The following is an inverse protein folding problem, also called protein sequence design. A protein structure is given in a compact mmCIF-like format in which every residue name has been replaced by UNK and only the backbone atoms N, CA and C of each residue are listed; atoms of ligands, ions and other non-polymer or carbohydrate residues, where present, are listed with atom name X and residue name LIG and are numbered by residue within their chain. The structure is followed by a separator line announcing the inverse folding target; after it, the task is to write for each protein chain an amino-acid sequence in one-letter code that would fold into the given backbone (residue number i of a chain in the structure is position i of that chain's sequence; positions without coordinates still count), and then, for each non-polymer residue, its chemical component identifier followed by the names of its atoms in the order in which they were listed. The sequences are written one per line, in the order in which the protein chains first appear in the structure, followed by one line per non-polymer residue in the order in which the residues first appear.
data_IF_206807954828
#
_entry.id   IF_206807954828
#
_cell.length_a   1.000
_cell.length_b   1.000
_cell.length_c   1.000
_cell.angle_alpha   90.00
_cell.angle_beta   90.00
_cell.angle_gamma   90.00
#
_symmetry.space_group_name_H-M   'P 1'
#
loop_
_entity.id
_entity.type
_entity.pdbx_description
1 polymer ?
#
# COMPACT_ATOMS: atom_id res chain seq x y z
N UNK A 1 -12.42 -15.18 -8.88
CA UNK A 1 -12.04 -14.36 -8.56
C UNK A 1 -11.86 -13.81 -7.44
N UNK A 2 -10.66 -13.45 -6.47
CA UNK A 2 -10.58 -12.80 -5.22
C UNK A 2 -11.07 -11.49 -4.81
N UNK A 3 -11.66 -11.50 -3.85
CA UNK A 3 -12.68 -9.98 -3.54
C UNK A 3 -11.37 -8.99 -3.90
N UNK A 4 -11.99 -8.24 -3.90
CA UNK A 4 -11.17 -6.11 -3.68
C UNK A 4 -12.03 -5.48 -3.44
N UNK A 5 -11.54 -4.67 -2.41
CA UNK A 5 -12.16 -3.59 -1.87
C UNK A 5 -12.27 -2.18 -3.19
N UNK A 6 -11.30 -2.80 -3.77
CA UNK A 6 -11.44 -1.51 -4.67
C UNK A 6 -12.05 -1.74 -5.91
N UNK A 7 -13.10 -2.86 -6.13
CA UNK A 7 -13.79 -2.66 -6.83
C UNK A 7 -15.22 -1.83 -6.60
N UNK A 8 -15.88 -2.07 -5.56
CA UNK A 8 -16.54 -1.29 -5.10
C UNK A 8 -16.51 0.28 -5.84
N UNK A 9 -15.14 0.47 -5.65
CA UNK A 9 -15.26 1.91 -5.79
C UNK A 9 -15.22 2.12 -7.84
N UNK A 10 -14.46 1.31 -8.46
CA UNK A 10 -14.74 1.40 -9.77
C UNK A 10 -15.98 1.39 -10.50
N UNK A 11 -16.93 0.07 -9.76
CA UNK A 11 -18.49 0.02 -9.58
C UNK A 11 -18.94 1.13 -9.70
N UNK A 12 -18.63 2.44 -8.50
CA UNK A 12 -19.73 3.36 -8.41
C UNK A 12 -19.24 4.63 -8.92
N UNK A 13 -17.71 4.52 -9.52
CA UNK A 13 -17.26 5.58 -10.86
C UNK A 13 -18.15 5.38 -11.99
N UNK A 14 -17.70 3.55 -12.30
CA UNK A 14 -18.62 3.60 -13.76
C UNK A 14 -19.78 3.59 -14.00
N UNK A 15 -20.32 4.04 -12.67
CA UNK A 15 -22.38 4.41 -12.59
C UNK A 15 -22.45 5.38 -12.56
N UNK A 16 -21.25 6.48 -12.18
CA UNK A 16 -21.12 7.84 -12.30
C UNK A 16 -21.11 8.32 -13.65
N UNK A 17 -21.49 9.82 -13.79
CA UNK A 17 -21.38 10.82 -14.68
C UNK A 17 -20.39 11.76 -14.40
N UNK A 18 -19.38 11.14 -13.92
CA UNK A 18 -18.00 11.66 -12.95
C UNK A 18 -17.24 12.86 -14.14
N UNK A 19 -17.14 13.72 -14.09
CA UNK A 19 -16.13 15.18 -14.85
C UNK A 19 -14.29 14.73 -14.87
N UNK A 20 -13.92 13.80 -14.04
CA UNK A 20 -12.86 13.27 -13.61
C UNK A 20 -12.71 11.97 -13.75
N UNK A 21 -11.64 11.68 -14.40
CA UNK A 21 -11.62 10.50 -14.74
C UNK A 21 -11.13 9.68 -13.88
N UNK A 22 -11.69 8.19 -13.28
CA UNK A 22 -10.57 7.65 -12.61
C UNK A 22 -9.45 6.66 -12.98
N UNK A 23 -7.95 7.39 -11.99
CA UNK A 23 -7.19 6.57 -12.26
C UNK A 23 -6.86 5.59 -11.34
N UNK A 24 -6.52 4.15 -11.92
CA UNK A 24 -5.80 3.41 -10.33
C UNK A 24 -4.64 3.15 -10.45
N UNK A 25 -3.90 3.97 -9.80
CA UNK A 25 -2.46 3.54 -9.52
C UNK A 25 -2.13 2.85 -8.56
N UNK A 26 -0.49 2.47 -8.42
CA UNK A 26 0.51 1.09 -7.31
C UNK A 26 0.81 0.25 -8.19
N UNK A 27 1.82 -0.49 -7.60
CA UNK A 27 3.01 -1.24 -7.86
C UNK A 27 1.95 -2.40 -9.16
N UNK A 28 3.15 -2.94 -9.77
CA UNK A 28 3.08 -3.98 -10.53
C UNK A 28 2.46 -5.37 -10.14
N UNK A 29 1.86 -5.96 -10.85
CA UNK A 29 1.29 -7.42 -9.98
C UNK A 29 0.50 -7.55 -9.38
N UNK A 30 -0.41 -5.95 -8.52
CA UNK A 30 -0.95 -6.29 -7.54
C UNK A 30 -2.45 -6.35 -8.37
N UNK A 31 -2.83 -6.45 -9.28
CA UNK A 31 -4.18 -6.72 -9.92
C UNK A 31 -4.81 -6.05 -10.73
N UNK A 32 -4.41 -4.29 -11.00
CA UNK A 32 -5.17 -3.07 -11.43
C UNK A 32 -5.88 -3.14 -12.57
N UNK A 33 -5.12 -3.75 -13.99
CA UNK A 33 -6.09 -4.16 -15.44
C UNK A 33 -6.62 -5.35 -15.19
N UNK A 34 -6.29 -6.48 -14.48
CA UNK A 34 -7.16 -7.70 -14.29
C UNK A 34 -8.75 -6.79 -13.43
N UNK A 35 -8.91 -6.12 -12.28
CA UNK A 35 -10.02 -5.95 -11.81
C UNK A 35 -10.72 -5.10 -12.49
N UNK A 36 -9.60 -4.08 -13.32
CA UNK A 36 -10.90 -3.11 -14.24
C UNK A 36 -11.34 -3.48 -15.33
N UNK A 37 -10.83 -4.41 -16.40
CA UNK A 37 -11.27 -5.78 -16.59
C UNK A 37 -12.31 -6.08 -16.76
N UNK A 38 -12.30 -7.25 -15.45
CA UNK A 38 -13.02 -7.92 -14.89
C UNK A 38 -14.90 -6.52 -14.41
N UNK A 39 -14.69 -5.54 -13.92
CA UNK A 39 -15.58 -5.16 -13.63
C UNK A 39 -16.19 -3.98 -15.19
N UNK A 40 -15.41 -3.42 -15.84
CA UNK A 40 -15.35 -2.91 -17.25
C UNK A 40 -16.58 -3.60 -17.93
N UNK A 41 -15.80 -5.13 -18.40
CA UNK A 41 -16.38 -6.35 -18.84
C UNK A 41 -18.05 -6.51 -18.57
N UNK A 42 -18.27 -6.55 -17.51
CA UNK A 42 -19.66 -6.50 -16.92
C UNK A 42 -20.65 -5.34 -16.85
N UNK A 43 -19.91 -4.35 -16.60
CA UNK A 43 -20.75 -3.07 -16.41
C UNK A 43 -21.11 -2.66 -18.53
N UNK A 44 -20.30 -2.77 -19.28
CA UNK A 44 -19.99 -2.48 -20.23
C UNK A 44 -20.26 -3.53 -21.44
N UNK A 45 -21.27 -3.48 -22.36
CA UNK A 45 -21.18 -4.16 -23.13
C UNK A 45 -20.59 -3.85 -24.57
N UNK A 46 -19.83 -2.66 -24.62
CA UNK A 46 -18.77 -2.30 -25.41
C UNK A 46 -17.47 -2.13 -24.72
N UNK A 47 -16.49 -2.87 -24.80
CA UNK A 47 -15.50 -2.51 -24.01
C UNK A 47 -14.10 -2.15 -24.80
N UNK A 48 -13.32 -1.08 -24.56
CA UNK A 48 -12.27 -1.06 -25.64
C UNK A 48 -11.40 -1.08 -24.29
N UNK A 49 -9.91 -1.96 -24.43
CA UNK A 49 -8.61 -1.91 -23.95
C UNK A 49 -7.68 -2.06 -24.45
N UNK A 50 -6.47 -0.57 -24.31
CA UNK A 50 -5.97 -0.55 -24.77
C UNK A 50 -4.40 0.06 -23.95
N UNK A 51 -3.98 -1.05 -23.93
CA UNK A 51 -2.22 -1.38 -23.32
C UNK A 51 -0.63 -0.05 -23.94
N UNK A 52 -0.64 1.14 -23.02
CA UNK A 52 0.21 1.84 -23.98
C UNK A 52 1.50 1.68 -23.66
N UNK A 53 1.92 0.66 -22.85
CA UNK A 53 3.15 0.07 -22.75
C UNK A 53 3.46 -0.60 -24.09
N UNK A 54 2.64 -1.76 -24.60
CA UNK A 54 2.79 -2.65 -25.52
C UNK A 54 2.59 -2.32 -26.89
N UNK A 55 1.56 -0.79 -27.26
CA UNK A 55 2.00 0.34 -27.95
C UNK A 55 3.06 0.96 -28.28
N UNK A 56 3.66 1.05 -27.40
CA UNK A 56 4.89 1.95 -27.19
C UNK A 56 6.31 0.43 -27.72
N UNK A 57 5.58 -0.44 -27.69
CA UNK A 57 6.81 -1.33 -28.03
C UNK A 57 6.62 -1.37 -29.24
N UNK A 58 5.38 -1.71 -29.71
CA UNK A 58 4.98 -2.06 -31.41
C UNK A 58 4.66 -0.92 -31.95
N UNK A 59 3.30 -0.59 -32.67
CA UNK A 59 2.81 -0.22 -33.64
C UNK A 59 2.73 1.43 -33.37
N UNK A 60 3.15 1.88 -31.94
CA UNK A 60 3.67 3.19 -31.71
C UNK A 60 1.81 4.07 -32.54
N UNK A 61 0.98 3.46 -32.44
CA UNK A 61 -0.32 4.23 -33.03
C UNK A 61 -0.51 5.38 -32.36
N UNK A 62 -0.21 5.67 -30.66
CA UNK A 62 -0.63 6.28 -30.20
C UNK A 62 0.62 7.69 -30.02
N UNK A 63 1.89 7.10 -30.24
CA UNK A 63 3.06 8.21 -30.18
C UNK A 63 2.75 9.64 -30.13
N UNK A 64 2.32 9.99 -31.38
CA UNK A 64 1.87 11.27 -31.78
C UNK A 64 0.58 12.00 -31.46
N UNK A 65 -0.46 11.12 -31.11
CA UNK A 65 -1.62 11.36 -30.15
C UNK A 65 -1.61 12.77 -29.12
N UNK A 66 -1.45 14.06 -29.89
CA UNK A 66 -1.10 15.42 -28.89
C UNK A 66 -2.67 16.05 -29.27
N UNK A 67 -3.68 16.10 -29.83
CA UNK A 67 -4.91 16.10 -30.12
C UNK A 67 -5.83 15.11 -29.60
N UNK A 68 -7.42 15.69 -29.08
CA UNK A 68 -7.99 14.52 -28.69
C UNK A 68 -8.52 13.88 -30.24
N UNK A 69 -8.06 14.98 -31.25
CA UNK A 69 -8.69 14.33 -32.70
C UNK A 69 -7.72 12.78 -33.11
N UNK A 70 -6.51 13.41 -32.87
CA UNK A 70 -5.26 11.85 -32.99
C UNK A 70 -5.82 11.03 -32.32
N UNK A 71 -5.91 11.26 -30.94
CA UNK A 71 -6.34 10.40 -30.20
C UNK A 71 -7.06 9.51 -30.68
N UNK A 72 -8.24 10.05 -31.07
CA UNK A 72 -9.90 9.23 -31.30
C UNK A 72 -9.03 8.84 -33.11
N UNK A 73 -8.44 9.03 -33.82
CA UNK A 73 -8.21 8.47 -34.83
C UNK A 73 -7.59 7.16 -34.43
N UNK A 74 -6.76 7.22 -33.83
CA UNK A 74 -5.75 6.19 -33.35
C UNK A 74 -6.33 5.08 -33.06
N UNK A 75 -7.55 5.48 -31.62
CA UNK A 75 -8.06 4.44 -31.12
C UNK A 75 -8.94 4.05 -32.26
N UNK A 76 -10.13 4.35 -33.02
CA UNK A 76 -10.24 3.69 -34.52
C UNK A 76 -9.32 2.98 -34.97
N UNK A 77 -8.45 3.51 -35.15
CA UNK A 77 -7.45 1.88 -36.00
C UNK A 77 -7.26 0.80 -35.10
N UNK A 78 -7.40 0.70 -33.75
CA UNK A 78 -6.78 -0.38 -32.82
C UNK A 78 -8.49 -0.78 -32.47
N UNK A 79 -9.09 -0.25 -32.13
CA UNK A 79 -10.51 -0.35 -31.95
C UNK A 79 -11.77 -0.69 -33.07
N UNK A 80 -11.29 -0.55 -33.88
CA UNK A 80 -12.27 -0.74 -35.25
C UNK A 80 -13.83 -0.24 -35.15
N UNK A 81 -14.65 -1.44 -35.18
CA UNK A 81 -16.41 -1.54 -34.82
C UNK A 81 -16.74 -1.29 -33.52
N UNK A 82 -15.64 -1.64 -32.56
CA UNK A 82 -16.20 -1.24 -31.56
C UNK A 82 -16.41 0.18 -31.03
N UNK A 83 -15.79 1.47 -31.89
CA UNK A 83 -16.30 3.10 -31.31
C UNK A 83 -17.82 3.14 -31.72
N UNK A 84 -18.68 2.22 -30.67
CA UNK A 84 -20.24 2.69 -30.63
C UNK A 84 -20.26 4.22 -29.70
N UNK A 85 -21.26 4.53 -29.49
CA UNK A 85 -22.12 5.59 -28.63
C UNK A 85 -21.20 5.81 -27.36
N UNK A 86 -21.63 7.09 -26.43
CA UNK A 86 -20.90 7.21 -25.33
C UNK A 86 -21.27 6.44 -24.17
N UNK A 87 -22.81 5.72 -24.14
CA UNK A 87 -23.12 5.08 -22.85
C UNK A 87 -23.36 3.93 -22.98
N UNK A 88 -22.39 3.32 -24.18
CA UNK A 88 -22.57 1.83 -24.26
C UNK A 88 -20.78 1.33 -24.57
N UNK A 89 -19.79 2.54 -24.24
CA UNK A 89 -18.62 2.79 -24.59
C UNK A 89 -17.47 2.70 -23.34
N UNK A 90 -16.99 1.72 -22.96
CA UNK A 90 -15.80 1.78 -22.12
C UNK A 90 -14.72 1.94 -22.78
N UNK A 91 -13.63 2.78 -22.67
CA UNK A 91 -12.60 2.78 -22.98
C UNK A 91 -11.07 2.84 -21.63
N UNK A 92 -10.81 1.75 -21.42
CA UNK A 92 -9.94 1.74 -20.70
C UNK A 92 -8.41 1.59 -21.15
N UNK A 93 -7.49 2.55 -20.18
CA UNK A 93 -6.56 2.94 -20.75
C UNK A 93 -5.72 2.25 -19.56
N UNK A 94 -4.65 1.43 -19.91
CA UNK A 94 -3.67 0.65 -19.31
C UNK A 94 -2.10 1.52 -19.06
N UNK A 95 -1.42 1.45 -18.61
CA UNK A 95 -0.14 1.75 -18.36
C UNK A 95 -0.33 3.30 -18.92
N UNK A 96 -0.78 3.67 -18.26
CA UNK A 96 -1.02 5.64 -19.35
C UNK A 96 0.23 6.34 -19.12
N UNK A 97 0.76 5.89 -18.22
CA UNK A 97 2.46 6.38 -17.69
C UNK A 97 3.08 6.46 -19.12
N UNK A 98 2.84 5.25 -19.98
CA UNK A 98 3.49 5.37 -21.01
C UNK A 98 4.23 5.93 -21.91
N UNK A 99 3.43 6.97 -22.15
CA UNK A 99 3.20 7.88 -23.27
C UNK A 99 2.65 9.51 -21.76
N UNK A 100 3.29 10.56 -21.51
CA UNK A 100 3.21 11.31 -20.96
C UNK A 100 2.55 12.46 -21.52
N UNK A 101 2.46 12.40 -22.68
CA UNK A 101 0.95 14.07 -23.37
C UNK A 101 -0.11 12.97 -23.13
N UNK A 102 -0.15 12.03 -22.91
CA UNK A 102 -1.54 11.36 -23.06
C UNK A 102 -2.35 12.00 -21.46
N UNK A 103 -1.49 11.96 -20.36
CA UNK A 103 -1.89 12.81 -19.57
C UNK A 103 -2.31 14.12 -19.49
N UNK A 104 -1.85 14.62 -20.03
CA UNK A 104 -2.42 16.20 -20.57
C UNK A 104 -3.59 16.56 -21.39
N UNK A 105 -3.55 15.15 -22.15
CA UNK A 105 -5.18 15.04 -23.01
C UNK A 105 -6.43 14.34 -21.95
N UNK A 106 -6.05 14.20 -21.05
CA UNK A 106 -6.90 13.36 -20.55
C UNK A 106 -8.54 14.79 -19.90
N UNK A 107 -7.73 16.14 -19.55
CA UNK A 107 -8.68 17.16 -19.22
C UNK A 107 -9.47 17.46 -20.33
N UNK A 108 -8.96 17.10 -21.66
CA UNK A 108 -9.97 17.28 -22.39
C UNK A 108 -10.85 16.36 -23.16
N UNK A 109 -10.45 15.20 -23.14
CA UNK A 109 -11.43 13.79 -23.16
C UNK A 109 -12.17 13.78 -22.36
N UNK A 110 -11.97 13.73 -20.96
CA UNK A 110 -13.34 14.41 -20.13
C UNK A 110 -14.35 14.96 -20.05
N UNK A 111 -13.68 16.12 -20.87
CA UNK A 111 -14.67 17.99 -21.25
C UNK A 111 -15.21 17.07 -22.72
N UNK A 112 -14.95 16.93 -23.10
CA UNK A 112 -15.96 16.20 -24.76
C UNK A 112 -16.92 15.32 -24.08
N UNK A 113 -16.86 14.54 -23.10
CA UNK A 113 -17.54 13.62 -22.52
C UNK A 113 -17.85 12.30 -23.66
N UNK A 114 -17.31 11.94 -24.52
CA UNK A 114 -17.38 10.90 -26.23
C UNK A 114 -17.63 9.54 -25.43
N UNK A 115 -16.65 9.19 -24.49
CA UNK A 115 -16.92 7.55 -23.84
C UNK A 115 -16.57 8.02 -22.73
N UNK A 116 -17.03 6.67 -21.88
CA UNK A 116 -16.73 6.84 -20.17
C UNK A 116 -15.13 6.45 -20.09
N UNK A 117 -14.48 7.33 -19.57
CA UNK A 117 -12.96 6.29 -19.62
C UNK A 117 -12.10 6.06 -18.42
N UNK A 118 -11.53 5.12 -18.04
CA UNK A 118 -10.59 4.92 -16.85
C UNK A 118 -9.77 4.27 -17.61
N UNK A 119 -8.23 4.44 -16.24
CA UNK A 119 -7.10 4.38 -16.78
C UNK A 119 -6.36 3.52 -15.17
N UNK A 120 -5.48 2.77 -15.84
CA UNK A 120 -4.49 2.38 -14.78
C UNK A 120 -3.19 3.10 -15.16
N UNK A 121 -2.45 2.81 -14.20
CA UNK A 121 -0.69 3.05 -14.60
C UNK A 121 0.06 2.56 -13.21
N UNK A 122 1.64 2.05 -13.52
CA UNK A 122 2.12 1.48 -12.32
C UNK A 122 3.29 2.49 -12.80
N UNK A 123 4.06 3.11 -11.04
CA UNK A 123 4.95 4.37 -11.22
C UNK A 123 4.91 5.55 -11.45
N UNK A 124 2.95 5.22 -11.58
CA UNK A 124 2.43 7.05 -11.69
C UNK A 124 2.95 8.10 -11.02
N UNK A 125 3.07 7.64 -9.73
CA UNK A 125 3.93 8.99 -9.10
C UNK A 125 5.35 9.61 -9.56
N UNK A 126 6.02 8.49 -10.04
CA UNK A 126 7.29 9.13 -10.69
C UNK A 126 6.89 10.11 -11.70
N UNK A 127 6.04 9.45 -12.56
CA UNK A 127 5.76 10.19 -14.09
C UNK A 127 5.01 11.94 -13.56
N UNK A 128 4.18 11.57 -12.97
CA UNK A 128 3.47 12.81 -12.52
C UNK A 128 4.39 13.42 -11.82
N UNK A 129 5.19 13.50 -11.41
CA UNK A 129 6.80 14.76 -10.85
C UNK A 129 7.07 15.29 -11.98
N UNK A 130 7.61 14.54 -13.10
CA UNK A 130 7.89 14.80 -14.30
C UNK A 130 7.34 15.31 -15.18
N UNK A 131 5.94 15.31 -15.50
CA UNK A 131 4.99 15.73 -16.08
C UNK A 131 5.30 17.69 -16.11
N UNK A 132 4.97 18.02 -17.68
CA UNK A 132 5.29 19.47 -17.15
C UNK A 132 3.73 20.21 -16.98
N UNK A 133 2.75 19.16 -17.10
CA UNK A 133 1.20 19.49 -17.27
C UNK A 133 0.66 18.87 -16.64
N UNK A 134 0.05 18.25 -15.04
CA UNK A 134 -0.59 16.98 -15.01
C UNK A 134 -2.19 18.26 -14.69
N UNK A 135 -3.03 17.65 -15.27
CA UNK A 135 -4.75 17.91 -14.91
C UNK A 135 -5.45 17.29 -13.55
N UNK A 136 -4.71 18.11 -12.40
CA UNK A 136 -5.08 17.30 -11.41
C UNK A 136 -6.54 17.10 -11.22
N UNK A 137 -7.18 18.39 -11.71
CA UNK A 137 -8.89 18.59 -11.44
C UNK A 137 -9.39 17.96 -12.29
N UNK A 138 -8.80 17.00 -13.20
CA UNK A 138 -9.37 16.20 -13.99
C UNK A 138 -9.62 14.58 -13.84
N UNK A 139 -8.81 14.41 -12.96
CA UNK A 139 -7.98 12.96 -12.41
C UNK A 139 -8.63 12.71 -11.10
N UNK A 140 -9.24 11.66 -10.57
CA UNK A 140 -9.20 11.24 -9.20
C UNK A 140 -8.58 9.86 -9.25
N UNK A 141 -7.54 10.41 -8.20
CA UNK A 141 -6.37 9.21 -8.79
C UNK A 141 -6.73 7.86 -7.62
N UNK A 142 -7.00 7.01 -7.27
CA UNK A 142 -7.04 5.69 -6.44
C UNK A 142 -5.66 5.05 -6.18
N UNK A 143 -5.02 5.00 -5.07
CA UNK A 143 -4.03 4.02 -4.79
C UNK A 143 -4.65 2.60 -4.66
N UNK A 144 -3.97 1.70 -5.14
CA UNK A 144 -4.57 -0.09 -5.04
C UNK A 144 -2.79 -0.32 -4.35
N UNK A 145 -3.43 -1.14 -3.39
CA UNK A 145 -2.49 -2.06 -2.61
C UNK A 145 -1.94 -3.32 -2.95
N UNK A 146 -1.25 -4.36 -2.58
CA UNK A 146 -1.50 -5.62 -2.39
C UNK A 146 -2.32 -5.62 -1.21
N UNK A 147 -3.18 -7.26 -1.53
CA UNK A 147 -4.60 -7.39 -0.43
C UNK A 147 -4.25 -7.34 0.90
N UNK A 148 -5.11 -6.42 1.35
CA UNK A 148 -5.15 -6.48 2.90
C UNK A 148 -5.58 -8.00 3.66
N UNK A 149 -5.33 -8.12 5.18
CA UNK A 149 -5.78 -8.74 5.79
C UNK A 149 -7.32 -9.49 5.39
N UNK A 150 -8.15 -8.27 5.72
CA UNK A 150 -9.34 -8.97 5.11
C UNK A 150 -9.85 -9.38 4.02
N UNK A 151 -9.27 -9.31 2.88
CA UNK A 151 -8.80 -9.51 1.51
C UNK A 151 -8.63 -10.77 1.70
N UNK A 152 -7.67 -10.86 2.01
CA UNK A 152 -6.89 -12.61 2.56
C UNK A 152 -8.01 -13.04 2.74
N UNK A 153 -8.79 -12.99 4.36
CA UNK A 153 -9.49 -13.55 4.85
C UNK A 153 -10.64 -14.31 3.83
N UNK A 154 -11.48 -13.18 3.24
CA UNK A 154 -12.26 -13.70 2.30
C UNK A 154 -11.61 -14.61 0.99
N UNK A 155 -10.60 -14.55 0.67
CA UNK A 155 -9.78 -15.53 -0.30
C UNK A 155 -9.95 -16.93 0.20
N UNK A 156 -9.70 -16.70 1.77
CA UNK A 156 -9.90 -18.26 2.47
C UNK A 156 -11.41 -18.70 2.73
N UNK A 157 -12.27 -17.90 2.65
CA UNK A 157 -13.71 -18.46 3.00
C UNK A 157 -13.96 -17.99 4.22
N UNK A 158 -13.52 -17.04 4.79
CA UNK A 158 -14.06 -16.38 5.84
C UNK A 158 -15.27 -15.04 5.26
N UNK A 159 -16.55 -15.40 5.70
CA UNK A 159 -17.66 -14.72 5.39
C UNK A 159 -18.04 -13.31 5.97
N UNK A 160 -18.49 -12.50 5.32
CA UNK A 160 -18.85 -11.05 5.92
C UNK A 160 -19.30 -11.41 7.20
N UNK A 161 -20.14 -12.45 7.75
CA UNK A 161 -20.82 -11.92 9.12
C UNK A 161 -19.92 -11.93 10.07
N UNK A 162 -18.68 -12.95 9.42
CA UNK A 162 -17.59 -13.66 10.53
C UNK A 162 -16.78 -11.93 10.76
N UNK A 163 -16.04 -11.51 9.74
CA UNK A 163 -15.82 -10.34 9.73
C UNK A 163 -16.40 -9.35 10.57
N UNK A 164 -17.82 -9.03 10.44
CA UNK A 164 -18.48 -7.73 10.57
C UNK A 164 -18.89 -8.27 12.79
N UNK A 165 -18.93 -9.83 12.68
CA UNK A 165 -18.91 -9.98 14.79
C UNK A 165 -17.16 -9.84 14.87
N UNK A 166 -16.35 -9.78 14.32
CA UNK A 166 -14.95 -9.63 14.90
C UNK A 166 -14.72 -7.98 14.89
N UNK A 167 -15.63 -7.29 13.52
CA UNK A 167 -15.28 -5.86 14.07
C UNK A 167 -16.14 -5.54 15.22
N UNK A 168 -17.31 -6.16 15.19
CA UNK A 168 -18.16 -5.58 16.84
C UNK A 168 -17.23 -5.94 18.03
N UNK A 169 -16.32 -7.39 18.09
CA UNK A 169 -15.78 -7.76 19.19
C UNK A 169 -14.86 -6.35 19.16
N UNK A 170 -14.19 -6.14 18.05
CA UNK A 170 -13.09 -4.91 18.19
C UNK A 170 -13.30 -3.79 18.86
N UNK A 171 -14.44 -3.10 18.64
CA UNK A 171 -15.44 -1.86 19.03
C UNK A 171 -15.80 -2.10 20.02
N UNK A 172 -15.81 -2.86 20.67
CA UNK A 172 -16.30 -3.18 22.25
C UNK A 172 -15.37 -3.86 23.27
N UNK A 173 -14.01 -3.64 22.30
CA UNK A 173 -12.98 -4.02 23.16
C UNK A 173 -12.76 -5.44 23.99
N UNK A 174 -13.67 -6.40 23.26
CA UNK A 174 -13.79 -7.70 23.33
C UNK A 174 -12.93 -8.70 22.90
N UNK A 175 -12.67 -10.04 23.64
CA UNK A 175 -11.66 -10.94 22.85
C UNK A 175 -12.27 -11.79 22.44
N UNK A 176 -11.88 -12.72 21.21
CA UNK A 176 -12.71 -13.49 20.55
C UNK A 176 -12.68 -14.95 21.68
N UNK A 177 -13.50 -15.98 20.92
CA UNK A 177 -13.18 -17.52 21.76
C UNK A 177 -12.12 -18.03 21.45
N UNK A 178 -11.30 -18.97 22.17
CA UNK A 178 -10.16 -19.10 22.14
C UNK A 178 -10.19 -20.11 20.79
N UNK A 179 -11.30 -20.67 20.21
CA UNK A 179 -11.39 -21.37 19.04
C UNK A 179 -11.18 -20.36 18.08
N UNK A 180 -11.59 -19.45 17.50
CA UNK A 180 -11.94 -18.03 16.72
C UNK A 180 -10.40 -17.42 16.88
N UNK A 181 -9.59 -17.48 18.23
CA UNK A 181 -8.48 -16.39 18.22
C UNK A 181 -7.38 -17.07 17.43
N UNK A 182 -7.13 -18.59 17.52
CA UNK A 182 -6.20 -19.70 17.31
C UNK A 182 -6.46 -19.87 15.58
N UNK A 183 -7.95 -19.61 15.18
CA UNK A 183 -8.17 -19.74 13.51
C UNK A 183 -7.56 -18.59 12.90
N UNK A 184 -8.20 -17.36 13.84
CA UNK A 184 -7.62 -15.88 13.04
C UNK A 184 -6.14 -15.63 12.95
N UNK A 185 -5.40 -16.11 14.34
CA UNK A 185 -4.08 -16.04 14.13
C UNK A 185 -3.41 -16.96 13.27
N UNK A 186 -3.88 -17.81 13.18
CA UNK A 186 -2.97 -18.85 12.19
C UNK A 186 -2.80 -18.48 10.78
N UNK A 187 -4.49 -18.03 10.27
CA UNK A 187 -4.86 -17.16 9.13
C UNK A 187 -3.44 -16.24 9.33
N UNK A 188 -3.58 -15.34 10.10
CA UNK A 188 -2.81 -14.09 10.16
C UNK A 188 -1.34 -14.71 9.75
N UNK A 189 -0.77 -15.89 10.57
CA UNK A 189 0.58 -16.33 10.54
C UNK A 189 0.35 -16.47 8.81
N UNK A 190 -0.68 -17.46 8.27
CA UNK A 190 -0.39 -17.92 6.96
C UNK A 190 0.06 -16.92 5.86
N UNK A 191 -0.86 -15.36 6.10
CA UNK A 191 -0.84 -13.95 5.55
C UNK A 191 0.44 -13.48 5.74
N UNK A 192 1.45 -13.50 6.70
CA UNK A 192 2.94 -13.10 7.10
C UNK A 192 3.77 -13.86 6.39
N UNK A 193 3.26 -15.30 5.21
CA UNK A 193 4.05 -16.11 4.67
C UNK A 193 3.89 -15.66 3.28
N UNK A 194 2.63 -16.05 2.81
CA UNK A 194 1.80 -15.96 1.44
C UNK A 194 1.66 -13.83 0.84
N UNK A 195 1.93 -13.41 1.97
CA UNK A 195 1.43 -12.06 1.39
C UNK A 195 0.39 -11.51 0.95
N UNK A 196 0.32 -9.77 0.17
CA UNK A 196 -1.30 -9.67 -0.54
C UNK A 196 -1.02 -9.79 -2.03
N UNK A 197 0.02 -10.31 -3.07
CA UNK A 197 0.07 -10.40 -4.29
C UNK A 197 -0.74 -11.54 -4.53
N UNK A 198 -1.75 -11.09 -5.59
CA UNK A 198 -2.94 -11.61 -5.87
C UNK A 198 -2.14 -12.68 -6.53
N UNK A 199 -1.62 -13.37 -7.22
CA UNK A 199 -1.18 -14.75 -7.61
C UNK A 199 -0.73 -15.30 -6.68
N UNK A 200 -0.19 -15.09 -5.88
CA UNK A 200 0.74 -15.75 -4.38
C UNK A 200 -0.22 -16.19 -3.54
N UNK A 201 -1.36 -14.83 -3.60
CA UNK A 201 -2.79 -15.92 -2.49
C UNK A 201 -3.63 -16.87 -3.34
N UNK A 202 -3.94 -16.77 -4.52
CA UNK A 202 -4.57 -17.27 -5.71
C UNK A 202 -3.90 -18.79 -5.55
N UNK A 203 -2.63 -18.93 -5.54
CA UNK A 203 -1.69 -20.61 -5.67
C UNK A 203 -2.28 -21.12 -4.26
N UNK A 204 -2.01 -19.61 -2.83
CA UNK A 204 -2.14 -20.52 -1.52
C UNK A 204 -3.56 -21.09 -1.52
N UNK A 205 -4.04 -20.45 -1.84
CA UNK A 205 -5.80 -21.01 -1.83
C UNK A 205 -5.97 -22.34 -2.71
N UNK A 206 -5.64 -22.31 -4.17
CA UNK A 206 -5.82 -23.47 -4.77
C UNK A 206 -4.85 -24.75 -4.12
N UNK A 207 -3.68 -24.69 -4.45
CA UNK A 207 -2.65 -25.94 -3.90
C UNK A 207 -1.84 -25.87 -2.73
N UNK A 208 -1.88 -24.90 -2.12
CA UNK A 208 -1.00 -24.69 -0.86
C UNK A 208 0.53 -24.73 -1.09
N UNK A 209 1.16 -24.53 -2.51
CA UNK A 209 2.44 -25.09 -2.67
C UNK A 209 2.94 -23.97 -1.98
N UNK A 210 3.77 -23.73 -1.53
CA UNK A 210 5.08 -23.02 -0.93
C UNK A 210 5.78 -22.67 -1.80
N UNK A 211 6.55 -23.38 -2.86
CA UNK A 211 7.26 -23.36 -3.90
C UNK A 211 7.09 -22.59 -4.86
N UNK A 212 5.62 -22.92 -4.97
CA UNK A 212 5.53 -21.72 -6.27
C UNK A 212 5.17 -20.37 -5.72
N UNK A 213 4.26 -19.89 -4.76
CA UNK A 213 3.92 -19.05 -4.16
C UNK A 213 5.13 -17.90 -3.96
N UNK A 214 5.99 -18.62 -3.28
CA UNK A 214 7.47 -17.86 -3.11
C UNK A 214 8.07 -17.54 -4.31
N UNK A 215 8.33 -18.48 -5.63
CA UNK A 215 8.49 -18.37 -6.53
C UNK A 215 7.91 -16.44 -7.59
N UNK A 216 6.77 -16.65 -6.85
CA UNK A 216 5.41 -15.16 -7.34
C UNK A 216 6.64 -14.12 -6.72
N UNK A 217 6.53 -14.05 -5.25
CA UNK A 217 6.79 -13.36 -4.44
C UNK A 217 8.29 -12.65 -4.80
N UNK A 218 9.53 -13.71 -5.37
CA UNK A 218 10.44 -13.64 -5.85
C UNK A 218 11.01 -13.11 -6.90
N UNK A 219 9.79 -13.25 -7.96
CA UNK A 219 9.48 -12.49 -9.11
C UNK A 219 9.22 -11.36 -9.22
N UNK A 220 8.24 -10.67 -8.11
CA UNK A 220 7.80 -9.46 -7.89
C UNK A 220 8.97 -9.13 -7.44
N UNK A 221 9.82 -9.42 -6.58
CA UNK A 221 10.87 -8.53 -5.89
C UNK A 221 11.89 -7.99 -6.83
N UNK A 222 12.32 -9.19 -7.56
CA UNK A 222 13.14 -8.92 -8.70
C UNK A 222 12.40 -8.29 -10.03
N UNK A 223 11.01 -7.97 -10.41
CA UNK A 223 10.87 -6.55 -11.37
C UNK A 223 10.57 -5.83 -10.49
N UNK A 224 10.00 -5.40 -9.03
CA UNK A 224 9.97 -3.81 -8.47
C UNK A 224 11.82 -3.44 -8.45
N UNK A 225 12.56 -4.16 -8.40
CA UNK A 225 14.29 -3.92 -8.52
C UNK A 225 14.81 -3.65 -9.73
N UNK A 226 13.85 -3.69 -10.68
CA UNK A 226 14.25 -3.63 -12.30
C UNK A 226 13.49 -2.46 -12.14
N UNK A 227 12.24 -2.24 -11.81
CA UNK A 227 11.08 -1.20 -12.12
C UNK A 227 11.52 0.64 -11.47
N UNK A 228 11.85 -0.14 -10.31
CA UNK A 228 12.64 0.81 -9.42
C UNK A 228 13.92 1.92 -9.73
N UNK A 229 14.58 1.23 -11.22
CA UNK A 229 15.19 2.79 -11.90
C UNK A 229 14.98 2.90 -13.25
N UNK A 230 13.43 2.46 -13.74
CA UNK A 230 13.18 2.31 -15.14
C UNK A 230 13.23 3.71 -16.01
N UNK A 231 12.54 4.28 -15.10
CA UNK A 231 12.17 5.54 -15.94
C UNK A 231 13.46 6.44 -15.36
N UNK A 232 14.24 6.22 -14.78
CA UNK A 232 15.68 7.13 -14.43
C UNK A 232 16.57 7.26 -15.48
N UNK A 233 17.10 8.48 -15.94
CA UNK A 233 18.16 8.47 -17.18
C UNK A 233 19.33 8.45 -16.69
N UNK A 234 19.51 8.95 -15.64
CA UNK A 234 21.20 9.36 -15.06
C UNK A 234 21.51 7.41 -14.24
N UNK A 235 22.57 7.29 -14.97
CA UNK A 235 23.18 5.75 -14.81
C UNK A 235 23.32 5.46 -13.18
N UNK A 236 23.97 6.40 -12.21
CA UNK A 236 24.68 6.68 -11.20
C UNK A 236 23.41 6.88 -9.65
N UNK A 237 22.25 7.38 -10.71
CA UNK A 237 21.01 7.20 -9.86
C UNK A 237 20.10 6.37 -9.61
N UNK A 238 20.33 5.46 -11.14
CA UNK A 238 19.31 4.04 -10.97
C UNK A 238 20.18 3.18 -10.39
N UNK A 239 21.81 3.20 -10.39
CA UNK A 239 22.68 2.54 -9.12
C UNK A 239 21.90 2.49 -7.65
N UNK A 240 21.74 3.48 -7.38
CA UNK A 240 21.71 4.21 -5.78
C UNK A 240 19.87 3.66 -5.16
N UNK A 241 19.12 4.30 -6.19
CA UNK A 241 17.74 3.41 -6.23
C UNK A 241 17.30 2.09 -6.16
N UNK A 242 18.06 1.16 -6.77
CA UNK A 242 18.27 -0.02 -6.98
C UNK A 242 18.46 -0.76 -5.49
N UNK A 243 20.21 -0.10 -5.12
CA UNK A 243 20.74 -0.44 -3.65
C UNK A 243 19.75 0.16 -3.01
N UNK A 244 19.28 0.96 -2.85
CA UNK A 244 18.41 1.41 -1.39
C UNK A 244 17.78 0.22 -1.82
N UNK A 245 16.91 0.03 -2.63
CA UNK A 245 15.59 -0.75 -2.80
C UNK A 245 16.34 -2.35 -2.35
N UNK A 246 17.13 -2.97 -2.63
CA UNK A 246 17.61 -4.10 -2.17
C UNK A 246 18.45 -4.24 -0.92
N UNK A 247 18.71 -3.12 -0.63
CA UNK A 247 18.86 -3.36 1.14
C UNK A 247 18.08 -3.36 2.37
N UNK A 248 16.72 -2.69 1.86
CA UNK A 248 15.73 -2.47 2.58
C UNK A 248 15.53 -3.90 3.74
N UNK A 249 15.79 -5.18 3.09
CA UNK A 249 15.60 -6.30 4.18
C UNK A 249 16.40 -6.57 5.32
N UNK A 250 17.64 -5.97 4.73
CA UNK A 250 19.06 -5.99 5.76
C UNK A 250 18.67 -4.65 6.61
N UNK A 251 18.28 -3.57 6.24
CA UNK A 251 17.82 -2.55 7.09
C UNK A 251 17.29 -3.00 8.26
N UNK A 252 15.79 -3.57 7.82
CA UNK A 252 14.99 -3.86 8.94
C UNK A 252 15.21 -5.06 9.92
N UNK A 253 16.38 -5.59 9.67
CA UNK A 253 17.24 -6.95 10.69
C UNK A 253 17.81 -5.86 11.70
N UNK A 254 18.04 -4.74 11.74
CA UNK A 254 19.10 -4.00 12.35
C UNK A 254 18.36 -3.31 13.65
N UNK A 255 18.64 -3.40 14.54
CA UNK A 255 17.90 -2.92 16.03
C UNK A 255 17.10 -1.76 15.56
N UNK A 256 17.59 -0.69 14.46
CA UNK A 256 16.68 0.85 14.71
C UNK A 256 16.34 0.85 13.22
N UNK A 257 16.00 -0.64 12.69
CA UNK A 257 15.43 -0.57 11.66
C UNK A 257 15.32 0.58 10.29
N UNK A 258 16.87 1.64 10.70
CA UNK A 258 16.50 2.56 9.53
C UNK A 258 17.56 2.65 7.97
N UNK A 259 17.06 3.22 7.60
CA UNK A 259 18.09 3.29 6.17
C UNK A 259 19.53 3.78 6.68
N UNK A 260 20.45 2.82 6.04
CA UNK A 260 21.91 3.19 6.26
C UNK A 260 22.69 3.71 5.26
N UNK A 261 22.71 5.31 5.26
CA UNK A 261 23.32 5.78 4.22
C UNK A 261 24.41 5.50 4.29
N UNK A 262 25.50 5.11 4.92
CA UNK A 262 26.95 4.24 4.33
C UNK A 262 26.72 3.43 3.51
N UNK A 263 25.65 2.63 3.18
CA UNK A 263 25.46 1.36 2.80
C UNK A 263 24.98 1.71 1.33
N UNK A 264 24.64 2.54 1.02
CA UNK A 264 23.96 3.33 0.08
C UNK A 264 25.62 3.42 -0.93
N UNK A 265 26.42 4.69 -0.61
CA UNK A 265 27.92 4.53 -1.02
C UNK A 265 28.74 5.14 -0.02
N UNK A 266 29.90 4.49 -0.06
CA UNK A 266 31.17 4.58 0.99
C UNK A 266 31.36 6.38 0.77
N UNK A 267 30.57 6.98 0.72
CA UNK A 267 31.07 8.43 1.05
C UNK A 267 31.00 8.71 2.13
N UNK A 268 32.02 10.13 2.68
CA UNK A 268 32.02 10.50 3.57
C UNK A 268 30.99 11.56 3.90
N UNK A 269 30.44 12.10 4.77
CA UNK A 269 29.30 13.50 4.75
C UNK A 269 28.06 13.10 4.13
N UNK A 270 27.73 12.44 3.60
CA UNK A 270 26.34 12.07 3.23
C UNK A 270 25.55 11.88 3.85
N UNK A 271 24.35 12.51 4.05
CA UNK A 271 23.13 12.38 4.71
C UNK A 271 21.65 11.84 4.01
N UNK A 272 21.04 11.62 5.23
CA UNK A 272 19.73 11.29 4.40
C UNK A 272 18.96 11.84 3.11
N UNK A 273 19.41 13.47 3.70
CA UNK A 273 19.09 14.69 2.27
C UNK A 273 19.31 14.25 1.19
N UNK A 274 20.61 14.23 1.16
CA UNK A 274 21.41 13.93 -0.24
C UNK A 274 21.10 12.69 -1.38
N UNK A 275 19.56 11.98 -0.41
CA UNK A 275 18.79 10.54 -1.00
C UNK A 275 17.42 10.76 -1.53
N UNK A 276 17.22 12.36 -1.03
CA UNK A 276 16.00 12.48 -1.16
C UNK A 276 14.85 11.69 -2.00
N UNK A 277 15.19 12.74 -3.34
CA UNK A 277 14.97 11.89 -4.92
C UNK A 277 15.04 10.15 -5.00
N UNK A 278 15.91 9.71 -4.04
CA UNK A 278 15.62 8.00 -4.78
C UNK A 278 15.18 7.58 -3.35
N UNK A 279 15.07 7.63 -2.62
CA UNK A 279 13.71 7.36 -1.89
C UNK A 279 12.36 8.30 -2.18
N UNK A 280 12.24 8.90 -2.79
CA UNK A 280 10.80 9.72 -3.46
C UNK A 280 10.24 8.71 -4.30
N UNK A 281 11.43 8.62 -5.26
CA UNK A 281 11.21 7.78 -6.60
C UNK A 281 10.71 6.35 -6.20
N UNK A 282 11.66 5.68 -5.10
CA UNK A 282 10.77 4.24 -4.37
C UNK A 282 9.44 4.30 -3.88
N UNK A 283 8.92 5.37 -3.33
CA UNK A 283 8.06 5.37 -2.21
C UNK A 283 6.93 5.35 -3.19
N UNK A 284 7.14 6.38 -4.84
CA UNK A 284 6.01 6.93 -5.42
C UNK A 284 5.97 5.76 -6.93
N UNK A 285 6.83 4.96 -6.59
CA UNK A 285 6.21 3.41 -7.37
C UNK A 285 5.33 2.37 -6.62
N UNK A 286 5.20 3.11 -5.27
CA UNK A 286 4.46 1.91 -4.89
C UNK A 286 5.16 0.82 -4.11
N UNK A 287 6.17 0.62 -4.35
CA UNK A 287 7.40 -0.51 -4.14
C UNK A 287 7.81 -0.51 -2.74
N UNK A 288 7.41 0.40 -1.82
CA UNK A 288 8.12 0.81 -0.93
C UNK A 288 7.59 1.47 0.26
N UNK A 289 6.88 1.59 1.53
CA UNK A 289 6.39 1.81 2.47
C UNK A 289 6.84 2.98 3.11
N UNK A 290 7.49 4.47 3.16
CA UNK A 290 7.97 5.10 4.42
C UNK A 290 6.79 5.53 5.46
N UNK A 291 8.05 5.01 6.67
CA UNK A 291 7.86 5.67 8.43
C UNK A 291 9.08 6.93 8.04
N UNK A 292 8.02 8.32 8.46
CA UNK A 292 8.98 9.12 9.22
C UNK A 292 9.27 9.02 10.47
N UNK A 293 10.25 9.65 11.02
CA UNK A 293 10.70 10.17 12.59
C UNK A 293 9.94 11.43 13.00
N UNK A 294 9.15 11.28 14.00
CA UNK A 294 8.95 12.42 14.74
C UNK A 294 9.43 11.99 15.76
N UNK A 295 10.04 12.98 16.68
CA UNK A 295 10.55 13.75 17.74
C UNK A 295 9.28 14.46 18.71
N UNK A 296 8.59 15.39 18.38
CA UNK A 296 7.73 16.19 19.01
C UNK A 296 6.13 15.10 18.78
N UNK A 297 5.36 14.60 19.10
CA UNK A 297 4.01 14.08 18.45
C UNK A 297 3.23 15.10 18.45
N UNK A 298 3.01 16.21 17.92
CA UNK A 298 1.48 16.79 18.06
C UNK A 298 0.56 17.02 16.59
N UNK A 299 -0.68 17.13 16.90
CA UNK A 299 -1.23 16.77 15.57
C UNK A 299 -1.17 17.80 14.80
N UNK A 300 -1.10 17.66 13.99
CA UNK A 300 -1.02 16.90 12.93
C UNK A 300 0.67 16.14 12.36
N UNK A 301 0.61 15.17 12.65
CA UNK A 301 1.95 14.34 12.69
C UNK A 301 3.10 14.93 11.29
N UNK A 302 2.26 15.24 10.23
CA UNK A 302 3.01 15.68 9.02
C UNK A 302 3.98 17.44 9.74
N UNK A 303 3.49 18.25 10.62
CA UNK A 303 3.88 19.38 10.76
C UNK A 303 5.23 19.43 11.58
N UNK A 304 5.11 17.76 12.57
CA UNK A 304 6.93 17.89 12.71
C UNK A 304 7.54 16.52 12.32
N UNK A 305 7.61 16.12 10.86
CA UNK A 305 8.12 15.29 10.33
C UNK A 305 9.40 15.86 9.97
N UNK A 306 10.09 16.55 10.82
CA UNK A 306 11.42 17.23 10.42
C UNK A 306 12.95 16.51 10.68
N UNK A 307 12.76 15.35 10.94
CA UNK A 307 13.89 14.27 11.53
C UNK A 307 14.22 14.02 9.89
N UNK A 308 15.37 14.36 9.50
CA UNK A 308 15.98 13.08 7.99
C UNK A 308 16.04 11.49 8.77
N UNK A 309 15.63 11.41 9.18
CA UNK A 309 15.24 9.81 9.61
C UNK A 309 14.57 9.13 9.24
N UNK A 310 14.28 7.67 8.32
CA UNK A 310 13.02 6.99 8.24
C UNK A 310 13.39 5.88 8.06
N UNK A 311 12.17 4.93 8.26
CA UNK A 311 12.54 3.14 7.79
C UNK A 311 11.58 3.42 6.57
N UNK A 312 12.20 2.38 5.80
CA UNK A 312 11.56 1.82 4.52
C UNK A 312 11.56 0.30 4.89
N UNK A 313 10.10 0.28 4.88
CA UNK A 313 9.14 -1.07 4.78
C UNK A 313 9.00 -1.81 2.92
N UNK A 314 8.76 -3.04 2.74
CA UNK A 314 8.37 -3.59 1.34
C UNK A 314 6.79 -3.42 1.29
N UNK A 315 6.71 -2.97 0.68
CA UNK A 315 4.92 -2.84 0.37
C UNK A 315 4.47 -4.19 0.31
N UNK A 316 5.09 -5.50 0.55
CA UNK A 316 4.42 -7.07 0.59
C UNK A 316 5.18 -7.52 2.07
N UNK A 317 4.37 -7.67 2.99
CA UNK A 317 4.81 -8.68 3.62
C UNK A 317 5.37 -10.20 3.25
N UNK A 318 4.74 -10.53 2.34
CA UNK A 318 5.29 -12.30 1.74
C UNK A 318 6.54 -12.01 1.02
N UNK A 319 7.04 -11.07 0.24
CA UNK A 319 8.39 -10.65 -0.17
C UNK A 319 9.11 -10.52 0.86
N UNK A 320 9.07 -9.97 1.88
CA UNK A 320 10.03 -10.00 3.02
C UNK A 320 10.01 -11.21 3.60
N UNK A 321 9.02 -12.17 3.69
CA UNK A 321 9.21 -13.43 4.58
C UNK A 321 9.56 -14.31 3.44
N UNK A 322 9.58 -13.99 2.24
CA UNK A 322 10.11 -14.56 0.90
C UNK A 322 11.80 -14.42 1.38
N UNK A 323 11.91 -14.05 1.39
CA UNK A 323 13.88 -13.28 1.42
C UNK A 323 14.23 -13.87 2.89
N UNK A 324 13.23 -13.42 4.22
CA UNK A 324 14.16 -14.17 5.08
C UNK A 324 14.32 -15.59 5.26
N UNK A 325 13.23 -15.74 5.29
CA UNK A 325 12.90 -17.36 5.39
C UNK A 325 12.66 -18.44 4.39
N UNK A 326 13.07 -18.21 3.08
CA UNK A 326 12.86 -18.93 1.78
C UNK A 326 11.29 -20.14 1.74
N UNK A 327 11.24 -21.47 1.76
CA UNK A 327 10.55 -22.07 1.88
C UNK A 327 10.48 -22.87 3.18
N UNK A 328 11.39 -22.15 4.22
CA UNK A 328 10.84 -22.62 5.57
C UNK A 328 10.03 -22.02 6.13
N UNK A 329 8.88 -22.47 6.15
CA UNK A 329 7.47 -21.84 7.05
C UNK A 329 7.09 -22.25 8.24
N UNK A 330 7.87 -23.02 8.76
CA UNK A 330 7.81 -23.36 10.43
C UNK A 330 8.68 -21.95 10.94
N UNK A 331 9.33 -21.20 10.49
CA UNK A 331 10.02 -19.92 10.81
C UNK A 331 9.12 -19.25 11.58
N UNK A 332 7.95 -18.88 10.67
CA UNK A 332 6.94 -18.34 11.18
C UNK A 332 5.48 -18.89 11.84
N UNK A 333 5.48 -20.52 11.06
CA UNK A 333 3.83 -20.88 11.65
C UNK A 333 4.29 -21.81 13.39
N UNK A 334 5.78 -21.63 13.57
CA UNK A 334 5.71 -22.58 15.26
C UNK A 334 6.44 -22.05 15.93
N UNK A 335 6.50 -20.38 15.60
CA UNK A 335 6.98 -18.99 16.74
C UNK A 335 8.49 -19.73 17.41
N UNK A 336 9.00 -19.79 16.51
CA UNK A 336 10.63 -20.45 16.75
C UNK A 336 11.41 -19.05 17.33
N UNK A 337 11.53 -19.27 18.77
CA UNK A 337 12.62 -18.21 20.10
C UNK A 337 13.45 -18.13 19.19
N UNK A 338 14.23 -18.31 18.31
CA UNK A 338 15.71 -18.31 17.74
C UNK A 338 15.71 -17.14 16.74
N UNK A 339 14.22 -17.06 16.05
CA UNK A 339 13.94 -16.22 14.49
C UNK A 339 13.62 -14.91 15.49
N UNK A 340 14.01 -13.97 14.99
CA UNK A 340 13.71 -12.46 14.96
C UNK A 340 12.19 -12.22 14.10
N UNK A 341 10.92 -12.26 14.40
CA UNK A 341 9.78 -12.27 13.77
C UNK A 341 9.58 -10.63 13.97
N UNK A 342 10.17 -9.84 14.63
CA UNK A 342 9.87 -8.26 14.72
C UNK A 342 9.65 -7.55 13.43
N UNK A 343 10.56 -7.59 12.66
CA UNK A 343 10.35 -7.11 10.72
C UNK A 343 9.59 -7.00 10.39
N UNK A 344 9.24 -8.24 10.54
CA UNK A 344 7.92 -9.05 9.86
C UNK A 344 6.40 -8.46 10.11
N UNK A 345 6.79 -8.44 10.87
CA UNK A 345 5.58 -7.93 12.43
C UNK A 345 5.36 -6.55 11.70
N UNK A 346 5.96 -5.98 11.67
CA UNK A 346 6.27 -4.31 11.41
C UNK A 346 5.90 -3.77 10.31
N UNK A 347 6.37 -4.79 9.12
CA UNK A 347 6.51 -4.95 7.36
C UNK A 347 4.24 -4.89 7.78
N UNK A 348 3.81 -6.00 8.07
CA UNK A 348 2.47 -5.79 8.11
C UNK A 348 1.92 -4.98 8.71
N UNK A 349 1.91 -4.60 10.01
CA UNK A 349 1.38 -3.64 10.22
C UNK A 349 1.44 -2.31 9.59
N UNK A 350 2.66 -2.02 8.77
CA UNK A 350 2.88 -0.51 8.07
C UNK A 350 2.21 -1.29 6.66
N UNK A 351 1.78 -1.96 6.29
CA UNK A 351 1.43 -2.92 5.15
C UNK A 351 -0.31 -2.41 5.05
N UNK A 352 -0.78 -3.09 6.16
CA UNK A 352 -2.48 -2.68 6.34
C UNK A 352 -2.76 -0.74 6.47
N UNK A 353 -1.51 -0.47 7.77
CA UNK A 353 -2.06 1.10 8.30
C UNK A 353 -1.97 1.91 6.81
N UNK A 354 -0.93 1.86 6.12
CA UNK A 354 -0.93 2.39 4.28
C UNK A 354 -1.90 2.04 3.73
N UNK A 355 -2.39 0.50 3.37
CA UNK A 355 -3.78 0.53 2.31
C UNK A 355 -4.95 0.90 3.24
N UNK A 356 -4.75 1.53 4.80
CA UNK A 356 -5.89 2.01 4.76
C UNK A 356 -6.19 3.46 5.25
N UNK A 357 -4.87 3.88 4.44
CA UNK A 357 -5.47 5.50 4.58
C UNK A 357 -4.42 6.12 4.92
N UNK A 358 -3.95 5.48 6.19
CA UNK A 358 -2.99 6.49 7.28
C UNK A 358 -1.66 6.55 6.56
N UNK A 359 -0.64 8.52 6.79
CA UNK A 359 0.01 8.64 6.90
C UNK A 359 1.28 7.52 7.85
N UNK A 360 2.18 7.19 7.63
CA UNK A 360 2.98 6.94 8.75
C UNK A 360 4.01 7.10 9.40
N UNK A 361 4.00 7.43 10.69
CA UNK A 361 5.18 7.99 11.23
C UNK A 361 5.84 7.26 12.39
N UNK A 362 7.00 7.28 13.22
CA UNK A 362 7.34 6.73 14.16
C UNK A 362 8.03 7.70 15.11
N UNK A 363 7.57 7.33 16.71
CA UNK A 363 8.58 7.93 17.25
C UNK A 363 10.30 7.91 17.74
N UNK A 364 10.72 8.61 18.10
CA UNK A 364 12.58 8.48 17.60
C UNK A 364 12.61 9.30 19.23
N UNK A 365 13.12 9.14 20.10
CA UNK A 365 13.87 10.19 21.12
C UNK A 365 14.91 9.19 21.74
N UNK A 366 15.84 10.07 22.03
CA UNK A 366 17.38 9.14 22.70
C UNK A 366 16.87 9.09 24.33
N UNK A 367 16.37 9.80 24.97
CA UNK A 367 16.30 9.37 26.54
C UNK A 367 15.00 8.49 27.30
N UNK A 368 13.97 8.90 25.67
CA UNK A 368 12.51 7.59 26.33
C UNK A 368 12.11 6.55 25.00
N UNK A 369 13.37 6.45 24.18
CA UNK A 369 13.56 5.54 23.30
C UNK A 369 12.30 5.49 22.11
N UNK A 370 12.06 4.69 21.28
CA UNK A 370 11.33 4.15 20.33
C UNK A 370 10.04 3.81 19.99
N UNK A 371 9.01 4.18 19.66
CA UNK A 371 7.86 3.50 19.35
C UNK A 371 7.58 3.42 17.74
N UNK A 372 7.00 2.46 17.69
CA UNK A 372 7.00 1.48 16.13
C UNK A 372 6.22 2.49 14.93
N UNK A 373 5.15 2.56 15.72
CA UNK A 373 4.17 3.83 14.42
C UNK A 373 3.65 4.86 15.88
N UNK A 374 3.17 6.01 15.03
CA UNK A 374 2.44 7.24 15.01
C UNK A 374 1.57 7.00 14.07
N UNK A 375 0.23 7.14 14.02
CA UNK A 375 -1.09 7.70 13.26
C UNK A 375 -1.68 9.21 14.08
N UNK A 376 -2.20 9.76 13.13
CA UNK A 376 -3.05 10.69 13.53
C UNK A 376 -5.10 10.33 13.32
N UNK A 377 -5.20 10.84 14.97
CA UNK A 377 -6.61 10.23 15.32
C UNK A 377 -7.31 12.01 14.78
N UNK A 378 -8.18 12.24 14.02
CA UNK A 378 -8.33 13.29 13.11
C UNK A 378 -9.75 13.43 14.28
N UNK A 379 -10.70 12.34 14.39
CA UNK A 379 -11.70 12.82 15.44
C UNK A 379 -11.55 13.26 17.11
N UNK A 380 -10.18 12.91 17.36
CA UNK A 380 -9.75 13.08 18.45
C UNK A 380 -8.51 14.53 18.31
N UNK A 381 -7.92 14.95 17.69
CA UNK A 381 -7.25 15.37 17.46
C UNK A 381 -5.86 15.40 17.86
N UNK A 382 -5.47 14.16 17.69
CA UNK A 382 -4.68 13.77 18.84
C UNK A 382 -3.73 12.65 17.76
N UNK A 383 -3.04 11.73 18.69
CA UNK A 383 -1.88 10.79 17.64
C UNK A 383 -2.76 9.27 18.22
N UNK A 384 -2.43 8.57 17.93
CA UNK A 384 -2.89 7.16 18.30
C UNK A 384 -0.97 6.51 18.04
N UNK A 385 -0.18 6.26 19.02
CA UNK A 385 0.98 5.35 19.28
C UNK A 385 0.71 4.11 19.17
N UNK A 386 1.60 2.76 18.40
CA UNK A 386 0.64 2.17 18.46
C UNK A 386 2.33 0.99 18.40
N UNK A 387 2.76 0.15 19.43
CA UNK A 387 3.60 -0.87 19.55
C UNK A 387 3.45 -2.03 19.36
N UNK A 388 4.17 -2.88 18.13
CA UNK A 388 4.31 -4.16 17.87
C UNK A 388 4.96 -5.28 18.66
N UNK A 389 4.40 -6.18 19.68
CA UNK A 389 4.85 -7.57 19.69
C UNK A 389 4.79 -8.69 18.90
N UNK A 390 5.74 -9.35 18.66
CA UNK A 390 5.73 -10.88 18.07
C UNK A 390 5.86 -11.96 19.36
N UNK A 391 6.07 -11.51 20.25
CA UNK A 391 7.01 -12.25 21.17
C UNK A 391 5.38 -12.56 22.73
N UNK A 392 6.37 -13.28 23.70
CA UNK A 392 5.20 -13.19 24.79
C UNK A 392 5.33 -12.37 25.77
N UNK A 393 6.82 -11.06 25.87
CA UNK A 393 7.09 -10.16 26.82
C UNK A 393 5.65 -8.95 26.09
N UNK A 394 5.37 -8.86 25.78
CA UNK A 394 3.70 -7.81 24.92
C UNK A 394 3.71 -6.89 25.84
N UNK A 395 3.38 -7.26 27.17
CA UNK A 395 3.44 -5.91 28.58
C UNK A 395 4.60 -5.13 29.02
N UNK A 396 5.44 -5.37 28.01
CA UNK A 396 7.08 -4.67 28.43
C UNK A 396 7.28 -3.52 27.12
N UNK A 397 7.22 -2.99 27.45
CA UNK A 397 6.92 -1.59 26.83
C UNK A 397 7.22 0.20 26.98
N UNK A 398 8.53 -0.06 27.85
CA UNK A 398 8.55 0.96 28.61
C UNK A 398 9.30 2.72 27.51
N UNK A 399 9.43 2.19 26.06
CA UNK A 399 9.27 3.74 25.85
C UNK A 399 7.63 3.81 25.61
N UNK A 400 6.68 3.48 25.21
CA UNK A 400 5.30 3.80 24.83
C UNK A 400 4.70 4.38 26.26
N UNK A 401 5.22 3.46 27.73
CA UNK A 401 4.72 4.07 28.50
C UNK A 401 5.25 5.40 29.12
N UNK A 402 6.89 6.38 28.98
CA UNK A 402 7.44 7.25 28.95
C UNK A 402 5.97 8.09 27.67
N UNK A 403 6.03 7.53 26.48
CA UNK A 403 5.53 8.56 25.72
C UNK A 403 4.13 9.12 26.11
N UNK A 404 3.04 7.57 26.43
CA UNK A 404 1.95 8.33 26.74
C UNK A 404 1.95 9.15 28.45
N UNK A 405 2.79 9.32 29.12
CA UNK A 405 3.00 9.71 30.30
C UNK A 405 2.93 11.34 30.07
N UNK A 406 3.70 11.32 29.09
CA UNK A 406 3.67 12.90 28.65
C UNK A 406 2.53 14.06 28.44
N UNK A 407 2.41 14.56 29.13
CA UNK A 407 0.77 15.23 28.86
C UNK A 407 1.00 16.20 27.85
N UNK A 408 2.02 16.64 27.46
CA UNK A 408 2.74 17.85 26.25
C UNK A 408 2.03 16.88 24.94
N UNK A 409 1.72 15.69 24.85
CA UNK A 409 1.78 14.71 23.71
C UNK A 409 0.27 15.02 23.22
N UNK A 410 -0.92 14.87 24.75
CA UNK A 410 -1.96 14.52 24.82
C UNK A 410 -2.57 13.44 24.29
N UNK A 411 -2.42 12.36 24.33
CA UNK A 411 -2.39 11.31 23.68
C UNK A 411 -4.21 10.73 24.51
N UNK A 412 -4.88 10.79 23.59
CA UNK A 412 -6.09 9.80 24.19
C UNK A 412 -6.64 8.10 23.98
N UNK A 413 -5.77 7.44 23.26
CA UNK A 413 -5.46 6.13 22.38
C UNK A 413 -4.01 5.35 22.76
N UNK A 414 -3.90 4.70 22.82
CA UNK A 414 -2.35 3.89 22.64
C UNK A 414 -2.81 2.61 22.79
N UNK A 415 -1.93 1.59 21.72
CA UNK A 415 -2.62 0.37 21.20
C UNK A 415 -1.12 -0.80 21.09
N UNK A 416 -1.01 -1.67 22.04
CA UNK A 416 -0.04 -2.88 21.76
C UNK A 416 -0.67 -3.75 21.32
N UNK A 417 -0.16 -4.30 20.03
CA UNK A 417 -0.59 -5.51 19.03
C UNK A 417 0.48 -6.52 19.34
N UNK A 418 -0.41 -7.81 19.79
CA UNK A 418 0.44 -8.99 19.83
C UNK A 418 -0.32 -10.22 19.88
N UNK A 419 0.18 -11.74 19.68
CA UNK A 419 -0.08 -12.73 19.11
C UNK A 419 -1.30 -13.51 20.35
N UNK A 420 -1.68 -12.53 21.49
CA UNK A 420 -2.20 -12.91 22.63
C UNK A 420 -3.84 -12.66 22.53
N UNK A 421 -4.57 -13.35 22.72
CA UNK A 421 -6.14 -12.95 22.82
C UNK A 421 -6.67 -12.59 23.55
N UNK A 422 -5.85 -12.03 24.80
CA UNK A 422 -6.72 -11.54 25.83
C UNK A 422 -7.05 -9.47 24.94
N UNK A 423 -7.97 -8.85 25.16
CA UNK A 423 -8.50 -7.55 25.20
C UNK A 423 -8.78 -7.32 26.51
N UNK A 424 -7.95 -5.97 26.87
CA UNK A 424 -7.99 -5.28 28.03
C UNK A 424 -7.01 -3.97 27.61
N UNK A 425 -7.10 -3.26 28.93
CA UNK A 425 -6.88 -1.79 28.71
C UNK A 425 -6.65 -1.67 30.23
N UNK A 426 -5.30 -1.30 29.83
CA UNK A 426 -4.50 -0.41 31.36
C UNK A 426 -3.32 0.31 31.03
N UNK A 427 -3.45 1.42 31.58
CA UNK A 427 -2.79 2.40 31.97
C UNK A 427 -2.94 3.54 30.22
N UNK A 428 -3.98 3.75 29.80
CA UNK A 428 -4.81 4.31 28.59
C UNK A 428 -3.91 3.32 27.51
N UNK A 429 -3.42 1.93 27.82
CA UNK A 429 -3.37 1.37 26.79
C UNK A 429 -3.51 0.09 26.61
N UNK A 430 -4.33 -0.17 25.23
CA UNK A 430 -5.70 -1.05 24.80
C UNK A 430 -4.63 -2.37 23.58
N UNK A 431 -4.85 -3.23 24.51
CA UNK A 431 -3.96 -4.54 24.41
C UNK A 431 -5.13 -4.93 23.36
N UNK A 432 -4.71 -5.49 22.10
CA UNK A 432 -5.56 -6.56 21.69
C UNK A 432 -5.01 -7.29 20.62
N UNK A 433 -5.58 -8.41 19.66
CA UNK A 433 -4.63 -9.55 18.82
C UNK A 433 -4.20 -8.99 17.62
N UNK A 434 -3.35 -8.91 17.13
CA UNK A 434 -2.10 -8.09 16.64
C UNK A 434 -3.51 -8.41 14.34
N UNK A 435 -4.37 -9.14 14.22
CA UNK A 435 -4.86 -9.16 13.48
C UNK A 435 -6.10 -8.28 13.47
N UNK A 436 -6.07 -7.55 14.71
CA UNK A 436 -7.24 -6.55 14.38
C UNK A 436 -6.69 -5.40 13.83
N UNK A 437 -5.91 -5.38 13.70
CA UNK A 437 -5.08 -4.47 12.50
C UNK A 437 -5.84 -3.90 11.36
N UNK A 438 -6.34 -4.93 10.91
CA UNK A 438 -6.90 -5.01 9.54
C UNK A 438 -8.46 -3.85 10.20
N UNK A 439 -8.87 -3.71 10.97
CA UNK A 439 -10.12 -2.79 11.55
C UNK A 439 -9.51 -1.17 11.83
N UNK A 440 -8.34 -1.12 11.73
CA UNK A 440 -7.70 0.68 11.69
C UNK A 440 -7.81 1.14 10.40
N UNK A 441 -8.89 2.15 10.44
CA UNK A 441 -9.24 2.59 9.12
C UNK A 441 -9.14 3.85 9.36
N UNK A 442 -8.43 4.95 8.33
CA UNK A 442 -8.63 6.07 8.44
C UNK A 442 -9.89 6.96 7.56
N UNK A 443 -11.06 6.82 8.69
CA UNK A 443 -12.01 7.45 8.20
C UNK A 443 -12.85 7.85 9.14
N UNK A 444 -13.07 9.65 8.98
CA UNK A 444 -13.39 10.62 9.59
C UNK A 444 -15.04 10.14 10.21
N UNK A 445 -15.76 9.69 11.47
CA UNK A 445 -16.28 9.64 12.02
C UNK A 445 -17.24 10.91 12.15
N UNK A 446 -16.38 12.13 11.96
CA UNK A 446 -17.30 13.32 11.98
C UNK A 446 -18.69 13.51 11.30
N UNK A 447 -19.68 13.46 11.24
CA UNK A 447 -20.77 14.34 10.65
C UNK A 447 -20.35 15.55 9.59
N UNK A 448 -20.44 15.45 8.69
CA UNK A 448 -20.39 16.30 7.86
C UNK A 448 -21.64 17.97 8.42
N UNK A 449 -20.83 18.86 9.33
CA UNK A 449 -22.08 19.56 9.69
C UNK A 449 -21.76 20.64 8.66
N UNK A 450 -22.83 20.98 7.62
CA UNK A 450 -22.49 22.06 6.65
C UNK A 450 -22.34 23.25 7.59
N UNK A 451 -21.44 23.54 7.07
CA UNK A 451 -21.08 25.34 7.50
C UNK A 451 -22.03 26.26 6.57
N UNK A 452 -23.42 26.73 7.74
CA UNK A 452 -24.32 27.72 7.05
C UNK A 452 -23.30 28.94 6.55
#
# INVERSE_FOLDING_TARGET
MLYRKIKKRIEEYLSSDSDRMLLIDGARQIGKSYIIRHVGKKMFPNYIEINMEEDKLGDRVFADAKTTKDFYMALSIVAGDKMKEKDNTLVFIDEIQAYDHLLTLVKFLMKEKKFTYIASGSLLGVTLKNTQSVPIGSLDIQHMYPMDFEEFLYANGVGEVAIDAMRESFNNNQALSDTMHDKMLDLFKKYLLVGGLPKAVEIFVESRNVVEFRSIQKEAHDLYGVDASKYEEEHDKKLKIRRIFDMIPSNLENKKKRVIIKDIEDKKWKRTNDYLDEFDYLISAGITLEVKAISTPTYPLVENSGKNLLKLYLNDVGILSGIFYRNNIKAVMSDIKSINLGSVYETVVAQELRAHGYDLFYYDNKKNGEVDFLIDDADNLSNIPIEVKSGKDYTVHSALDKFISNDDYNIKKAYVLSNEREVFVDNGITYVPIYYIMFFQNISNVVEEFLD
#
